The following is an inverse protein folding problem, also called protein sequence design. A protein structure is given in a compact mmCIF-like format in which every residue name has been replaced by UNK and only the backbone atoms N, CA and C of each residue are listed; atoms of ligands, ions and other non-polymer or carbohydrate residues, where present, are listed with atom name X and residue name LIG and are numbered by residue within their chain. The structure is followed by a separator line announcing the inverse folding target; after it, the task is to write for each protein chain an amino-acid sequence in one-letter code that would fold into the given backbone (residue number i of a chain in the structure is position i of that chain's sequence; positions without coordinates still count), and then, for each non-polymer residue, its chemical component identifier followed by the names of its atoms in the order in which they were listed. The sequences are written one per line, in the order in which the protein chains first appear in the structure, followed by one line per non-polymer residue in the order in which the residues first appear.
data_IF_125516185662
#
_entry.id   IF_125516185662
#
_cell.length_a   1.000
_cell.length_b   1.000
_cell.length_c   1.000
_cell.angle_alpha   90.00
_cell.angle_beta   90.00
_cell.angle_gamma   90.00
#
_symmetry.space_group_name_H-M   'P 1'
#
loop_
_entity.id
_entity.type
_entity.pdbx_description
1 polymer ?
#
# COMPACT_ATOMS: atom_id res chain seq x y z
N UNK A 1 2.53 8.66 -14.34
CA UNK A 1 2.75 7.99 -14.88
C UNK A 1 1.53 8.00 -16.66
N UNK A 2 0.93 8.93 -16.26
CA UNK A 2 -0.26 8.65 -17.01
C UNK A 2 -0.01 9.20 -18.39
N UNK A 3 1.30 9.84 -19.00
CA UNK A 3 1.92 10.40 -19.97
C UNK A 3 2.70 9.27 -20.80
N UNK A 4 3.11 8.21 -20.03
CA UNK A 4 3.96 7.40 -20.23
C UNK A 4 3.41 6.21 -21.40
N UNK A 5 3.55 5.72 -23.01
CA UNK A 5 3.46 4.85 -23.53
C UNK A 5 3.51 3.66 -22.80
N UNK A 6 3.20 2.33 -23.04
CA UNK A 6 2.71 1.41 -22.55
C UNK A 6 4.10 0.63 -22.16
N UNK A 7 5.07 0.64 -23.27
CA UNK A 7 6.43 0.12 -23.20
C UNK A 7 7.44 1.01 -22.23
N UNK A 8 6.65 2.54 -22.20
CA UNK A 8 7.45 3.12 -21.12
C UNK A 8 7.29 2.92 -19.59
N UNK A 9 6.05 2.29 -19.57
CA UNK A 9 5.11 2.42 -18.67
C UNK A 9 5.89 0.77 -17.78
N UNK A 10 5.98 -0.29 -18.65
CA UNK A 10 6.67 -1.72 -18.34
C UNK A 10 8.27 -0.80 -17.61
N UNK A 11 8.70 -0.52 -18.01
CA UNK A 11 10.11 -0.02 -17.57
C UNK A 11 10.02 0.48 -16.57
N UNK A 12 9.00 1.36 -15.98
CA UNK A 12 9.01 1.88 -14.59
C UNK A 12 8.25 1.00 -14.02
N UNK A 13 8.03 0.50 -14.28
CA UNK A 13 6.94 -0.79 -13.51
C UNK A 13 7.92 -1.78 -13.07
N UNK A 14 9.02 -2.50 -13.56
CA UNK A 14 9.80 -3.04 -13.47
C UNK A 14 11.09 -2.40 -12.32
N UNK A 15 11.31 -1.50 -12.64
CA UNK A 15 12.12 -0.10 -11.45
C UNK A 15 11.49 -0.49 -10.22
N UNK A 16 9.53 0.36 -10.29
CA UNK A 16 8.61 0.28 -8.82
C UNK A 16 8.73 -1.22 -8.21
N UNK A 17 8.66 -2.25 -8.94
CA UNK A 17 8.51 -3.84 -8.51
C UNK A 17 9.44 -3.78 -7.48
N UNK A 18 11.08 -3.54 -8.37
CA UNK A 18 12.69 -3.44 -7.58
C UNK A 18 12.45 -2.80 -6.01
N UNK A 19 11.81 -1.57 -6.15
CA UNK A 19 11.51 -0.27 -4.79
C UNK A 19 10.34 -1.36 -3.55
N UNK A 20 9.77 -2.17 -4.34
CA UNK A 20 8.43 -2.74 -3.71
C UNK A 20 9.05 -3.50 -2.85
N UNK A 21 9.64 -4.76 -3.73
CA UNK A 21 10.75 -5.65 -3.15
C UNK A 21 11.74 -5.35 -2.13
N UNK A 22 12.32 -3.91 -1.94
CA UNK A 22 13.20 -3.07 -1.17
C UNK A 22 12.05 -2.99 0.31
N UNK A 23 10.87 -2.09 0.18
CA UNK A 23 10.10 -2.34 1.21
C UNK A 23 9.42 -3.65 1.51
N UNK A 24 9.09 -4.27 1.42
CA UNK A 24 8.75 -5.89 1.47
C UNK A 24 9.67 -6.87 2.18
N UNK A 25 11.00 -6.36 2.26
CA UNK A 25 12.22 -7.34 2.94
C UNK A 25 12.24 -6.36 4.14
N UNK A 26 11.59 -5.15 4.50
CA UNK A 26 11.64 -4.46 5.84
C UNK A 26 10.53 -5.42 6.66
N UNK A 27 10.63 -5.70 8.04
CA UNK A 27 9.81 -6.91 8.51
C UNK A 27 9.38 -6.43 9.59
N UNK A 28 8.20 -6.51 10.54
CA UNK A 28 8.07 -6.20 12.00
C UNK A 28 6.96 -7.78 12.21
N UNK A 29 7.10 -7.49 13.55
CA UNK A 29 5.88 -8.30 14.28
C UNK A 29 4.92 -7.23 14.88
N UNK A 30 4.85 -6.26 14.09
CA UNK A 30 3.46 -5.52 15.01
C UNK A 30 2.94 -4.69 13.50
N UNK A 31 1.55 -4.73 13.38
CA UNK A 31 1.49 -3.39 12.69
C UNK A 31 1.32 -2.45 12.64
N UNK A 32 1.07 -1.55 11.43
CA UNK A 32 1.25 0.22 11.99
C UNK A 32 2.72 1.03 11.37
N UNK A 33 2.44 2.53 10.91
CA UNK A 33 4.02 2.79 10.73
C UNK A 33 4.92 2.93 11.75
N UNK A 34 5.83 3.48 11.20
CA UNK A 34 7.37 3.74 12.18
C UNK A 34 7.03 4.07 13.52
N UNK A 35 5.87 5.17 13.93
CA UNK A 35 5.49 5.06 15.31
C UNK A 35 5.12 4.21 15.72
N UNK A 36 4.25 3.04 14.97
CA UNK A 36 3.02 2.53 15.44
C UNK A 36 1.90 2.88 15.62
N UNK A 37 1.60 4.11 15.37
CA UNK A 37 0.34 4.53 14.66
C UNK A 37 -0.49 3.83 13.22
N UNK A 38 -1.66 3.20 13.58
CA UNK A 38 -1.99 2.44 12.77
C UNK A 38 -3.05 3.12 12.18
N UNK A 39 -2.75 3.65 10.35
CA UNK A 39 -3.41 4.57 9.75
C UNK A 39 -3.95 3.34 8.60
N UNK A 40 -5.01 2.70 8.59
CA UNK A 40 -5.96 1.82 7.64
C UNK A 40 -6.16 2.70 5.99
N UNK A 41 -5.59 1.84 5.15
CA UNK A 41 -5.90 2.12 3.58
C UNK A 41 -6.99 2.81 3.37
N UNK A 42 -7.07 4.13 2.93
CA UNK A 42 -8.60 4.93 2.16
C UNK A 42 -9.48 3.77 2.04
N UNK A 43 -9.41 2.32 1.44
CA UNK A 43 -10.62 2.17 0.99
C UNK A 43 -10.81 1.12 2.56
N UNK A 44 -10.23 0.94 3.19
CA UNK A 44 -11.09 0.35 4.61
C UNK A 44 -11.54 1.38 5.21
N UNK A 45 -10.97 2.49 5.69
CA UNK A 45 -11.32 3.23 6.22
C UNK A 45 -12.79 3.28 5.66
N UNK A 46 -13.20 3.75 4.55
CA UNK A 46 -14.22 3.88 3.66
C UNK A 46 -15.47 3.11 4.80
N UNK A 47 -15.30 1.78 5.14
CA UNK A 47 -16.25 0.72 5.34
C UNK A 47 -16.55 0.81 7.10
N UNK A 48 -15.48 1.28 7.81
CA UNK A 48 -15.11 1.52 9.32
C UNK A 48 -15.55 3.38 10.04
N UNK A 49 -16.42 3.63 10.61
CA UNK A 49 -15.65 4.92 11.83
C UNK A 49 -14.77 4.81 12.68
N UNK A 50 -14.20 3.81 12.46
CA UNK A 50 -13.25 3.65 13.86
C UNK A 50 -11.81 4.01 13.31
N UNK A 51 -11.70 5.15 14.26
CA UNK A 51 -10.17 5.67 14.35
C UNK A 51 -9.58 5.14 15.08
N UNK A 52 -9.62 4.86 16.24
CA UNK A 52 -8.69 3.75 17.09
C UNK A 52 -8.36 2.33 17.27
N UNK A 53 -7.16 2.16 16.77
CA UNK A 53 -6.72 1.21 16.27
C UNK A 53 -5.41 0.27 16.90
N UNK A 54 -5.82 0.20 17.95
CA UNK A 54 -4.70 -0.59 19.23
C UNK A 54 -4.02 -2.10 18.50
N UNK A 55 -2.93 -2.17 18.24
CA UNK A 55 -2.47 -2.91 17.39
C UNK A 55 -1.65 -3.98 19.05
N UNK A 56 -2.24 -5.41 18.46
CA UNK A 56 -1.37 -6.25 19.22
C UNK A 56 -0.39 -6.59 18.41
N UNK A 57 0.78 -7.21 19.62
CA UNK A 57 2.21 -8.05 19.03
C UNK A 57 1.87 -9.65 18.09
N UNK A 58 2.23 -9.76 17.31
CA UNK A 58 1.97 -11.04 16.52
C UNK A 58 3.07 -11.53 17.23
N UNK A 59 3.46 -13.17 17.00
CA UNK A 59 4.30 -14.10 17.37
C UNK A 59 5.60 -14.00 16.68
N UNK A 60 4.94 -13.46 15.56
CA UNK A 60 6.22 -13.74 13.95
C UNK A 60 6.58 -12.35 13.30
N UNK A 61 7.47 -11.91 12.61
CA UNK A 61 7.45 -11.35 11.79
C UNK A 61 6.95 -11.22 10.30
N UNK A 62 6.28 -11.51 10.44
CA UNK A 62 4.88 -11.68 9.00
C UNK A 62 4.35 -10.38 8.34
N UNK A 63 4.69 -9.03 8.95
CA UNK A 63 4.16 -8.22 8.30
C UNK A 63 5.06 -7.93 7.29
N UNK A 64 5.25 -6.82 6.44
CA UNK A 64 6.33 -6.08 5.38
C UNK A 64 5.62 -4.50 5.27
N UNK A 65 6.78 -3.61 5.16
CA UNK A 65 6.45 -2.58 4.71
C UNK A 65 5.66 -2.08 3.49
N UNK A 66 4.16 -2.05 3.39
CA UNK A 66 3.80 -1.55 2.52
C UNK A 66 3.34 0.12 2.08
N UNK A 67 3.14 0.31 1.14
CA UNK A 67 3.36 1.82 0.93
C UNK A 67 1.33 2.00 0.71
N UNK A 68 0.60 1.44 0.27
CA UNK A 68 -1.11 1.25 0.75
C UNK A 68 -1.84 2.38 -0.04
N UNK A 69 -1.38 3.15 -1.01
CA UNK A 69 -1.71 4.20 -1.73
C UNK A 69 -0.77 4.20 -3.45
N UNK A 70 -0.25 2.99 -3.43
CA UNK A 70 0.74 2.98 -4.80
C UNK A 70 0.04 2.95 -6.11
N UNK A 71 -0.59 4.59 -6.25
CA UNK A 71 -1.38 4.55 -7.29
C UNK A 71 0.08 5.01 -8.41
N UNK A 72 -0.28 5.18 -9.77
CA UNK A 72 0.12 5.73 -11.19
C UNK A 72 0.41 7.58 -10.31
N UNK A 73 -0.46 7.68 -10.14
CA UNK A 73 0.01 9.37 -9.73
C UNK A 73 0.85 9.89 -8.11
N UNK A 74 1.18 8.74 -7.34
CA UNK A 74 2.25 8.58 -6.00
C UNK A 74 3.71 8.49 -6.71
N UNK A 75 3.73 8.04 -7.77
CA UNK A 75 4.79 7.54 -8.42
C UNK A 75 5.41 8.60 -9.52
N UNK A 76 6.77 9.53 -9.11
CA UNK A 76 7.28 10.59 -10.01
C UNK A 76 8.49 10.19 -11.37
N UNK A 77 7.56 10.35 -12.09
CA UNK A 77 8.72 9.08 -13.37
C UNK A 77 9.34 10.75 -14.29
N UNK A 78 10.43 10.65 -14.23
CA UNK A 78 11.72 11.55 -15.55
C UNK A 78 11.19 11.17 -17.01
N UNK A 79 10.67 11.96 -17.63
CA UNK A 79 10.08 11.33 -18.71
C UNK A 79 11.16 11.22 -19.71
N UNK A 80 12.49 11.49 -19.50
CA UNK A 80 12.96 11.22 -20.56
C UNK A 80 14.08 9.89 -20.03
N UNK A 81 14.53 9.62 -18.93
CA UNK A 81 15.56 8.85 -18.60
C UNK A 81 14.52 7.75 -18.51
N UNK A 82 12.88 7.72 -17.77
CA UNK A 82 11.96 7.07 -17.70
C UNK A 82 12.35 6.00 -16.28
N UNK A 83 13.46 7.10 -15.07
CA UNK A 83 13.82 7.16 -14.17
C UNK A 83 12.54 7.34 -13.00
N UNK A 84 12.39 6.64 -11.69
CA UNK A 84 11.71 7.40 -10.76
C UNK A 84 12.48 7.83 -10.15
N UNK A 85 12.01 9.15 -9.57
CA UNK A 85 12.22 10.50 -8.90
C UNK A 85 12.06 10.28 -7.63
N UNK A 86 10.26 9.88 -7.31
CA UNK A 86 10.06 10.04 -5.92
C UNK A 86 8.60 9.25 -5.82
N UNK A 87 8.70 8.13 -4.81
CA UNK A 87 7.31 7.58 -4.92
C UNK A 87 6.73 8.82 -3.63
N UNK A 88 5.56 9.22 -3.13
CA UNK A 88 5.04 10.05 -2.69
C UNK A 88 3.53 9.50 -1.91
N UNK A 89 3.23 10.11 -1.02
CA UNK A 89 1.82 9.96 -0.17
C UNK A 89 1.91 8.61 0.31
N UNK A 90 3.00 8.54 1.17
CA UNK A 90 2.89 7.61 2.25
C UNK A 90 1.96 7.90 3.72
N UNK A 91 0.92 8.17 3.52
CA UNK A 91 0.33 8.69 4.73
C UNK A 91 -0.68 7.52 5.60
N UNK A 92 -0.75 6.36 4.20
CA UNK A 92 -1.19 4.85 4.77
C UNK A 92 0.00 4.10 5.32
N UNK A 93 1.11 4.35 4.91
CA UNK A 93 2.57 3.53 4.66
C UNK A 93 2.66 2.97 6.53
N UNK A 94 2.93 1.18 6.25
CA UNK A 94 3.02 1.13 7.64
C UNK A 94 3.37 -0.94 7.46
N UNK A 95 3.80 -1.24 8.68
CA UNK A 95 3.82 -2.62 8.61
C UNK A 95 2.61 -3.36 8.04
N UNK A 96 2.19 -4.15 7.54
CA UNK A 96 1.04 -5.30 6.94
C UNK A 96 1.24 -6.05 6.66
N UNK A 97 0.20 -6.89 6.45
CA UNK A 97 0.48 -8.41 5.18
C UNK A 97 0.89 -8.00 3.91
N UNK A 98 1.30 -8.71 2.90
CA UNK A 98 1.42 -8.16 1.46
C UNK A 98 0.75 -8.15 0.78
N UNK A 99 -0.12 -8.22 0.92
CA UNK A 99 -1.51 -8.29 0.21
C UNK A 99 -2.54 -6.94 0.24
N UNK A 100 -1.89 -6.15 1.57
CA UNK A 100 -2.10 -4.67 1.57
C UNK A 100 -1.71 -3.84 0.18
N UNK A 101 -0.48 -4.42 -0.21
CA UNK A 101 -0.34 -3.18 -0.97
C UNK A 101 -0.16 -4.02 -2.63
N UNK A 102 -1.88 -3.47 -2.82
CA UNK A 102 -2.03 -4.31 -4.08
C UNK A 102 -1.53 -2.98 -5.22
N UNK A 103 -1.00 -3.81 -6.59
CA UNK A 103 -0.41 -3.18 -7.72
C UNK A 103 -1.38 -2.38 -8.67
N UNK A 104 -1.81 -1.13 -7.84
CA UNK A 104 -2.69 -0.12 -8.56
C UNK A 104 -2.01 0.73 -9.67
N UNK A 105 -0.73 0.65 -9.06
CA UNK A 105 0.29 1.22 -10.08
C UNK A 105 -0.20 0.64 -11.51
N UNK A 106 -0.36 -0.29 -12.36
CA UNK A 106 -0.12 -1.40 -13.02
C UNK A 106 -1.40 -0.35 -14.20
N UNK A 107 -2.85 0.16 -13.51
CA UNK A 107 -3.44 0.41 -13.80
C UNK A 107 -3.70 2.21 -13.88
N UNK A 108 -4.71 2.86 -14.81
CA UNK A 108 -4.92 4.48 -14.18
C UNK A 108 -5.96 4.53 -13.19
N UNK A 109 -6.50 5.48 -12.70
CA UNK A 109 -6.79 5.45 -11.63
C UNK A 109 -6.63 5.29 -10.17
N UNK A 110 -7.74 5.59 -9.30
CA UNK A 110 -7.10 5.68 -7.30
C UNK A 110 -6.96 3.97 -6.58
N UNK A 111 -6.32 4.15 -6.21
CA UNK A 111 -5.70 3.29 -5.09
C UNK A 111 -7.14 1.88 -4.62
N UNK A 112 -8.22 2.29 -4.97
CA UNK A 112 -9.89 1.21 -4.94
C UNK A 112 -10.16 0.28 -6.25
N UNK A 113 -10.65 -0.67 -5.65
CA UNK A 113 -11.33 -1.39 -6.50
C UNK A 113 -12.26 -0.66 -7.57
N UNK A 114 -12.05 -1.17 -8.81
CA UNK A 114 -13.15 -0.22 -10.01
C UNK A 114 -12.96 -1.18 -11.17
N UNK A 115 -14.33 -1.19 -11.68
CA UNK A 115 -15.11 -2.49 -12.82
C UNK A 115 -14.50 -3.49 -12.94
N UNK A 116 -15.19 -4.74 -11.72
CA UNK A 116 -15.06 -5.64 -11.92
C UNK A 116 -14.02 -6.49 -11.41
N UNK A 117 -12.67 -5.62 -10.84
CA UNK A 117 -12.17 -5.89 -10.03
C UNK A 117 -12.66 -6.49 -8.50
N UNK A 118 -11.73 -7.11 -7.76
CA UNK A 118 -12.37 -7.60 -6.44
C UNK A 118 -12.06 -6.78 -5.61
N UNK A 119 -13.13 -5.81 -4.82
CA UNK A 119 -13.15 -5.38 -4.10
C UNK A 119 -12.15 -6.10 -2.90
N UNK A 120 -11.20 -5.63 -2.10
CA UNK A 120 -10.78 -6.19 -1.05
C UNK A 120 -11.04 -5.06 0.11
N UNK A 121 -11.62 -4.71 0.56
CA UNK A 121 -11.24 -3.43 1.62
C UNK A 121 -12.26 -4.38 3.07
N UNK A 122 -13.30 -4.80 2.48
CA UNK A 122 -13.79 -6.06 3.71
C UNK A 122 -12.63 -6.84 4.37
N UNK A 123 -11.87 -7.36 3.20
CA UNK A 123 -10.45 -8.43 3.89
C UNK A 123 -10.12 -7.54 4.86
N UNK A 124 -9.63 -6.24 4.45
CA UNK A 124 -8.50 -5.52 5.13
C UNK A 124 -9.47 -5.03 6.69
N UNK A 125 -10.65 -4.68 6.24
CA UNK A 125 -11.17 -4.28 7.22
C UNK A 125 -11.42 -5.80 8.52
N UNK A 126 -11.54 -6.26 8.90
CA UNK A 126 -11.45 -8.06 8.92
C UNK A 126 -10.38 -8.21 9.46
N UNK A 127 -9.29 -7.81 8.78
CA UNK A 127 -7.81 -8.55 9.31
C UNK A 127 -7.46 -7.32 10.68
N UNK A 128 -8.01 -5.77 10.31
CA UNK A 128 -7.65 -5.20 11.42
C UNK A 128 -8.44 -5.27 12.56
N UNK A 129 -9.64 -5.58 12.43
CA UNK A 129 -10.41 -6.09 13.70
C UNK A 129 -9.94 -7.14 14.31
N UNK A 130 -9.42 -8.27 13.65
CA UNK A 130 -8.47 -9.58 14.10
C UNK A 130 -7.27 -9.11 15.08
N UNK A 131 -6.65 -7.84 14.38
CA UNK A 131 -5.31 -7.90 14.88
C UNK A 131 -5.25 -6.36 16.18
N UNK A 132 -6.01 -5.94 15.83
CA UNK A 132 -6.05 -4.90 16.68
C UNK A 132 -7.52 -5.02 17.82
N UNK A 133 -7.11 -4.48 19.20
CA UNK A 133 -7.85 -4.58 20.16
C UNK A 133 -9.47 -3.89 19.85
N UNK A 134 -10.36 -4.08 20.17
CA UNK A 134 -11.66 -3.46 20.04
C UNK A 134 -11.30 -2.80 21.12
N UNK A 135 -11.79 -0.96 20.99
CA UNK A 135 -12.16 0.27 21.78
C UNK A 135 -13.04 -0.34 23.60
#
# INVERSE_FOLDING_TARGET
MDRLTEDQKARVESELEKHIQNLHALRSSKIGGPTGLVIPPYRAMQKSFNDDWEPQQSDKDDFVFCHNDLSQNNVIVDPNSLKIRAIIDWEYAGFYPAYFDRSFFRRKGPSVAIDGETDDSEILLDFLHCVCKAP
#
